data_IF_055541500548
#
_entry.id   IF_055541500548
#
_cell.length_a   1.000
_cell.length_b   1.000
_cell.length_c   1.000
_cell.angle_alpha   90.00
_cell.angle_beta   90.00
_cell.angle_gamma   90.00
#
_symmetry.space_group_name_H-M   'P 1'
#
loop_
_entity.id
_entity.type
_entity.pdbx_description
1 polymer ?
#
# COMPACT_ATOMS: atom_id res chain seq x y z
N UNK A 1 17.69 -16.42 19.22
CA UNK A 1 18.62 -16.21 18.26
C UNK A 1 19.16 -15.21 18.75
N UNK A 2 20.33 -14.52 19.04
CA UNK A 2 20.62 -13.21 19.29
C UNK A 2 21.02 -12.52 17.85
N UNK A 3 20.03 -11.52 17.50
CA UNK A 3 20.48 -10.27 16.50
C UNK A 3 21.70 -9.30 17.19
N UNK A 4 23.02 -9.83 16.45
CA UNK A 4 24.61 -8.78 16.65
C UNK A 4 23.45 -7.67 16.25
N UNK A 5 23.49 -6.55 16.60
CA UNK A 5 23.79 -5.39 16.55
C UNK A 5 24.99 -5.08 16.33
N UNK A 6 25.50 -4.74 14.85
CA UNK A 6 26.96 -4.54 14.44
C UNK A 6 26.53 -2.71 14.52
N UNK A 7 27.30 -1.59 15.40
CA UNK A 7 27.22 -0.65 15.02
C UNK A 7 28.00 -0.26 14.12
N UNK A 8 26.99 0.80 13.22
CA UNK A 8 27.76 1.63 12.19
C UNK A 8 28.78 2.62 12.48
N UNK A 9 30.34 1.84 12.18
CA UNK A 9 31.25 3.10 12.49
C UNK A 9 31.18 4.17 10.85
N UNK A 10 30.60 5.44 11.06
CA UNK A 10 30.76 6.27 10.24
C UNK A 10 32.16 7.32 10.67
N UNK A 11 32.61 7.46 9.51
CA UNK A 11 33.53 8.05 9.77
C UNK A 11 33.69 9.98 9.07
N UNK A 12 34.13 10.67 9.33
CA UNK A 12 34.18 11.93 9.00
C UNK A 12 35.50 12.58 8.30
N UNK A 13 34.72 13.05 6.46
CA UNK A 13 35.85 13.57 5.61
C UNK A 13 36.33 15.08 6.19
N UNK A 14 37.27 15.94 6.42
CA UNK A 14 37.15 16.90 6.46
C UNK A 14 37.21 17.17 5.15
N UNK A 15 36.23 18.72 5.13
CA UNK A 15 36.01 19.79 3.95
C UNK A 15 37.75 20.27 3.30
N UNK A 16 37.51 19.94 2.06
CA UNK A 16 38.85 20.39 1.76
C UNK A 16 38.86 22.00 0.38
N UNK A 17 39.24 22.56 1.30
CA UNK A 17 39.26 24.29 0.95
C UNK A 17 40.25 24.06 -0.35
N UNK A 18 39.78 24.75 -1.43
CA UNK A 18 40.75 24.87 -2.76
C UNK A 18 41.37 26.05 -2.71
N UNK A 19 42.83 25.78 -2.84
CA UNK A 19 44.39 26.76 -2.14
C UNK A 19 43.87 27.53 -3.38
N UNK A 20 44.29 29.17 -3.32
CA UNK A 20 44.79 30.08 -4.13
C UNK A 20 45.19 31.30 -3.06
N UNK A 21 46.11 32.40 -4.01
CA UNK A 21 47.34 32.60 -3.50
C UNK A 21 47.67 34.25 -2.99
N UNK A 22 48.73 34.00 -2.20
CA UNK A 22 49.25 35.17 -1.44
C UNK A 22 48.33 36.97 -1.81
N UNK A 23 48.78 37.89 -0.85
CA UNK A 23 48.11 39.04 -1.21
C UNK A 23 48.13 39.59 -0.03
N UNK A 24 49.24 40.76 0.37
CA UNK A 24 49.46 41.80 1.11
C UNK A 24 48.68 42.20 2.59
N UNK A 25 49.47 42.21 3.46
CA UNK A 25 48.89 42.54 4.65
C UNK A 25 48.72 44.04 4.95
N UNK A 26 47.74 44.32 5.40
CA UNK A 26 47.58 45.73 6.04
C UNK A 26 47.74 46.12 7.27
N UNK A 27 48.46 46.01 7.94
CA UNK A 27 48.07 46.37 9.85
C UNK A 27 46.92 47.90 9.92
N UNK A 28 45.87 47.80 10.80
CA UNK A 28 44.99 48.98 11.38
C UNK A 28 45.26 48.58 13.14
N UNK A 29 46.28 49.50 13.33
CA UNK A 29 46.59 49.73 14.92
C UNK A 29 45.10 49.91 15.47
N UNK A 30 44.67 48.87 16.20
CA UNK A 30 42.74 49.55 16.91
C UNK A 30 42.01 48.25 17.09
N UNK A 31 43.01 46.79 17.23
CA UNK A 31 41.81 45.65 17.41
C UNK A 31 42.15 44.79 18.50
N UNK A 32 41.60 44.87 19.73
CA UNK A 32 41.61 44.41 20.93
C UNK A 32 40.95 42.67 20.35
N UNK A 33 41.87 41.94 19.95
CA UNK A 33 40.87 39.80 20.03
C UNK A 33 41.41 39.75 21.49
N UNK A 34 40.34 39.73 22.32
CA UNK A 34 40.58 38.98 23.22
C UNK A 34 40.28 37.58 23.43
N UNK A 35 41.52 36.53 23.09
CA UNK A 35 41.26 35.27 22.54
C UNK A 35 41.50 34.66 24.06
N UNK A 36 40.61 33.90 24.61
CA UNK A 36 40.91 32.81 25.85
C UNK A 36 41.80 31.64 25.18
N UNK A 37 42.83 31.82 25.73
CA UNK A 37 43.57 30.66 26.34
C UNK A 37 42.87 29.67 27.23
N UNK A 38 42.69 28.35 27.04
CA UNK A 38 42.59 27.24 27.83
C UNK A 38 43.98 26.77 27.97
N UNK A 39 44.66 26.34 29.44
CA UNK A 39 46.30 25.49 29.28
C UNK A 39 45.61 24.05 28.36
N UNK A 40 46.88 23.58 28.18
CA UNK A 40 47.36 22.99 27.40
C UNK A 40 47.30 21.72 28.35
N UNK A 41 46.97 21.37 28.70
CA UNK A 41 46.53 19.70 29.44
C UNK A 41 45.34 18.92 29.74
N UNK A 42 44.32 18.31 28.90
CA UNK A 42 43.08 17.69 28.76
C UNK A 42 42.29 18.59 27.75
N UNK A 43 43.00 17.79 26.45
CA UNK A 43 41.63 17.40 25.61
C UNK A 43 41.98 16.92 24.01
N UNK A 44 42.37 15.37 23.69
CA UNK A 44 42.13 15.16 22.52
C UNK A 44 40.72 14.98 21.80
N UNK A 45 40.46 16.43 21.26
CA UNK A 45 39.61 16.58 20.45
C UNK A 45 39.95 18.23 19.53
N UNK A 46 40.08 18.11 18.86
CA UNK A 46 40.85 19.70 18.02
C UNK A 46 39.74 20.19 17.68
N UNK A 47 38.68 21.17 18.30
CA UNK A 47 38.03 21.93 17.83
C UNK A 47 38.21 23.19 18.25
N UNK A 48 39.00 24.11 17.07
CA UNK A 48 39.04 25.29 17.57
C UNK A 48 37.71 26.35 16.91
N UNK A 49 37.07 26.93 17.56
CA UNK A 49 36.05 27.91 17.01
C UNK A 49 36.74 28.95 17.19
N UNK A 50 37.01 29.24 16.18
CA UNK A 50 37.80 31.31 16.10
C UNK A 50 36.16 31.81 15.88
N UNK A 51 35.35 32.33 17.65
CA UNK A 51 34.63 33.34 17.13
C UNK A 51 35.46 34.59 17.85
N UNK A 52 35.64 35.52 16.46
CA UNK A 52 36.11 37.08 16.11
C UNK A 52 35.16 37.74 16.80
N UNK A 53 34.97 38.55 17.89
CA UNK A 53 33.70 39.49 18.15
C UNK A 53 34.95 41.15 18.23
N UNK A 54 34.50 41.24 16.37
CA UNK A 54 34.28 42.87 16.66
C UNK A 54 33.88 43.84 17.37
N UNK A 55 34.16 43.72 18.59
CA UNK A 55 33.53 45.36 18.99
C UNK A 55 34.36 46.49 18.99
N UNK A 56 33.92 47.40 18.23
CA UNK A 56 34.01 48.41 17.72
C UNK A 56 33.40 49.49 19.23
N UNK A 57 34.21 50.15 19.59
CA UNK A 57 33.72 50.76 20.90
C UNK A 57 33.43 52.73 20.70
N UNK A 58 32.51 52.82 20.64
CA UNK A 58 32.02 54.03 20.45
C UNK A 58 31.62 54.63 21.52
N UNK A 59 32.14 55.81 22.16
CA UNK A 59 31.46 56.37 23.20
C UNK A 59 30.79 57.28 23.00
N UNK A 60 29.17 57.04 23.47
CA UNK A 60 28.59 57.42 23.57
C UNK A 60 27.14 56.30 24.25
N UNK A 61 26.67 57.37 25.22
CA UNK A 61 25.91 56.84 26.42
C UNK A 61 24.22 57.30 26.08
N UNK A 62 24.00 56.47 24.81
CA UNK A 62 22.69 56.24 24.32
C UNK A 62 21.96 54.93 24.29
N UNK A 63 21.26 54.38 24.32
CA UNK A 63 20.19 53.10 24.72
C UNK A 63 20.54 52.70 23.16
N UNK A 64 21.57 51.38 23.50
CA UNK A 64 21.87 50.66 22.36
C UNK A 64 20.44 49.37 22.13
N UNK A 65 19.75 50.06 21.05
CA UNK A 65 19.36 49.01 20.05
C UNK A 65 20.20 47.72 19.97
N UNK A 66 20.42 46.69 20.25
CA UNK A 66 21.12 45.50 19.29
C UNK A 66 20.18 45.10 17.99
N UNK A 67 20.83 45.44 17.00
CA UNK A 67 19.93 44.92 15.47
C UNK A 67 20.65 43.57 15.02
N UNK A 68 20.52 42.55 15.35
CA UNK A 68 21.06 41.85 15.08
C UNK A 68 20.63 41.41 13.71
N UNK A 69 21.25 41.51 12.37
CA UNK A 69 21.03 40.94 11.37
C UNK A 69 21.91 40.32 10.74
N UNK A 70 21.06 38.90 10.77
CA UNK A 70 21.36 37.44 10.32
C UNK A 70 21.53 37.57 8.94
N UNK A 71 22.67 37.43 7.91
CA UNK A 71 23.25 37.89 6.94
C UNK A 71 23.50 36.26 5.72
N UNK A 72 21.97 35.55 5.56
CA UNK A 72 22.30 34.42 5.46
C UNK A 72 23.44 34.13 3.71
N UNK A 73 23.75 34.24 3.55
CA UNK A 73 24.62 33.90 1.84
C UNK A 73 23.88 32.86 1.00
N UNK A 74 23.16 33.71 0.42
CA UNK A 74 22.60 32.89 -0.74
C UNK A 74 23.20 32.13 -1.62
N UNK A 75 24.46 32.49 -1.52
CA UNK A 75 25.57 31.14 -2.36
C UNK A 75 25.29 29.42 -1.43
N UNK A 76 24.90 29.59 -0.68
CA UNK A 76 24.59 27.67 0.10
C UNK A 76 23.30 27.58 0.06
N UNK A 77 22.52 27.40 -0.82
CA UNK A 77 20.96 26.76 -0.64
C UNK A 77 21.09 25.91 0.38
N UNK A 78 21.05 25.97 2.00
CA UNK A 78 20.47 24.75 2.56
C UNK A 78 19.74 24.11 2.18
N UNK A 79 20.00 22.66 2.20
CA UNK A 79 18.76 21.35 1.91
C UNK A 79 17.34 21.64 2.52
N UNK A 80 16.63 21.89 1.83
CA UNK A 80 15.22 21.90 1.48
C UNK A 80 14.47 21.23 3.13
N UNK A 81 15.09 19.67 3.28
CA UNK A 81 14.55 19.32 4.44
C UNK A 81 15.33 19.66 5.71
N UNK A 82 16.37 20.76 5.81
CA UNK A 82 16.55 21.02 6.94
C UNK A 82 15.87 22.04 7.64
N UNK A 83 16.28 21.82 9.09
CA UNK A 83 15.08 22.86 9.88
C UNK A 83 15.79 24.30 10.11
N UNK A 84 15.30 25.66 9.56
CA UNK A 84 15.34 26.45 9.55
C UNK A 84 16.27 27.56 10.60
N UNK A 85 15.87 26.64 11.68
CA UNK A 85 16.73 27.69 12.60
C UNK A 85 17.03 27.41 13.50
N UNK A 86 17.98 26.04 13.79
CA UNK A 86 18.84 25.35 14.61
C UNK A 86 20.01 25.04 12.90
N UNK A 87 21.05 25.66 13.38
CA UNK A 87 22.01 25.82 12.28
C UNK A 87 22.78 24.50 12.62
N UNK A 88 21.88 23.51 11.36
CA UNK A 88 22.43 21.93 10.99
C UNK A 88 23.71 21.59 9.89
N UNK A 89 24.50 21.37 10.74
CA UNK A 89 25.51 20.73 9.83
C UNK A 89 25.22 19.73 8.85
N UNK A 90 25.40 19.54 7.52
CA UNK A 90 24.99 18.31 6.92
C UNK A 90 26.46 18.10 6.63
N UNK A 91 26.75 16.75 7.05
CA UNK A 91 27.83 15.99 7.05
C UNK A 91 27.38 15.05 5.81
N UNK A 92 28.37 15.02 4.79
CA UNK A 92 28.18 14.31 4.02
C UNK A 92 29.23 13.10 4.23
N UNK A 93 29.17 11.92 5.29
CA UNK A 93 29.02 10.46 5.88
C UNK A 93 28.54 9.80 4.78
N UNK A 94 30.13 8.70 4.28
CA UNK A 94 30.41 7.69 3.71
C UNK A 94 30.52 6.43 4.48
N UNK A 95 29.91 5.48 4.36
CA UNK A 95 30.25 3.94 5.44
C UNK A 95 31.44 3.36 4.63
N UNK A 96 32.47 2.43 5.49
CA UNK A 96 33.10 1.94 4.92
C UNK A 96 32.32 1.08 3.59
N UNK A 97 33.42 0.69 2.44
CA UNK A 97 32.78 -0.33 1.66
C UNK A 97 32.31 -1.73 1.78
N UNK A 98 33.34 -2.11 2.63
CA UNK A 98 33.52 -3.47 3.03
C UNK A 98 31.90 -3.74 3.80
N UNK A 99 31.82 -2.98 4.63
CA UNK A 99 30.58 -2.92 5.07
C UNK A 99 28.83 -2.37 4.39
N UNK A 100 29.52 -1.46 3.51
CA UNK A 100 28.19 -0.75 2.54
C UNK A 100 27.89 -2.24 1.33
N UNK A 101 29.38 -3.11 1.16
CA UNK A 101 29.09 -4.50 0.14
C UNK A 101 28.26 -5.43 0.99
N UNK A 102 28.83 -5.72 1.98
CA UNK A 102 28.32 -6.32 2.45
C UNK A 102 26.37 -6.49 2.90
N UNK A 103 26.29 -5.34 3.26
CA UNK A 103 24.77 -5.01 3.77
C UNK A 103 24.11 -5.34 2.05
N UNK A 104 24.86 -4.81 0.91
CA UNK A 104 24.16 -4.66 -0.12
C UNK A 104 23.91 -6.51 -0.67
N UNK A 105 24.91 -7.60 -0.11
CA UNK A 105 24.71 -8.80 -0.38
C UNK A 105 23.79 -9.25 0.43
N UNK A 106 23.53 -9.14 1.79
CA UNK A 106 22.38 -9.29 2.78
C UNK A 106 21.00 -9.06 2.11
N UNK A 107 21.26 -7.52 1.11
CA UNK A 107 19.72 -7.33 0.75
C UNK A 107 19.31 -7.92 -0.39
N UNK A 108 20.43 -8.25 -1.20
CA UNK A 108 20.13 -9.16 -2.39
C UNK A 108 20.28 -10.76 -1.76
N UNK A 109 20.79 -10.82 -1.13
CA UNK A 109 19.80 -12.30 -0.07
C UNK A 109 18.66 -12.16 0.45
N UNK A 110 18.33 -11.22 0.59
CA UNK A 110 17.01 -11.21 1.35
C UNK A 110 16.15 -11.21 0.64
N UNK A 111 16.13 -9.82 -0.59
CA UNK A 111 15.24 -9.79 -1.73
C UNK A 111 14.81 -10.96 -2.38
N UNK A 112 15.76 -12.19 -2.99
CA UNK A 112 15.38 -13.48 -3.41
C UNK A 112 14.87 -14.15 -2.39
N UNK A 113 14.80 -14.64 -1.02
CA UNK A 113 14.56 -15.62 -0.19
C UNK A 113 13.17 -15.11 -0.05
N UNK A 114 12.79 -14.18 0.08
CA UNK A 114 11.15 -13.78 0.62
C UNK A 114 10.12 -13.95 -0.47
N UNK A 115 10.17 -13.92 -1.70
CA UNK A 115 9.55 -13.91 -2.72
C UNK A 115 8.43 -14.60 -2.87
N UNK A 116 7.58 -14.85 -3.03
CA UNK A 116 5.99 -15.30 -3.52
C UNK A 116 6.69 -15.86 -4.98
N UNK A 117 6.11 -17.39 -5.09
CA UNK A 117 5.87 -17.82 -6.72
C UNK A 117 5.19 -17.94 -7.37
N UNK A 118 4.90 -17.75 -8.33
CA UNK A 118 3.54 -17.23 -9.02
C UNK A 118 2.29 -18.25 -8.78
N UNK A 119 2.42 -19.62 -8.59
CA UNK A 119 1.33 -19.90 -7.70
C UNK A 119 0.63 -19.55 -6.65
N UNK A 120 2.10 -19.12 -5.65
CA UNK A 120 1.37 -18.72 -4.05
C UNK A 120 1.21 -17.16 -4.56
N UNK A 121 1.14 -16.53 -5.20
CA UNK A 121 1.22 -15.39 -4.93
C UNK A 121 -0.32 -15.42 -5.94
N UNK A 122 -0.46 -16.11 -7.12
CA UNK A 122 -2.01 -16.15 -7.93
C UNK A 122 -2.79 -16.36 -6.76
N UNK A 123 -2.89 -17.67 -5.59
CA UNK A 123 -3.51 -18.13 -4.65
C UNK A 123 -4.03 -17.43 -3.80
N UNK A 124 -3.79 -16.44 -3.39
CA UNK A 124 -3.71 -15.03 -2.66
C UNK A 124 -4.70 -14.30 -3.09
N UNK A 125 -5.18 -13.85 -4.03
CA UNK A 125 -5.67 -12.94 -4.89
C UNK A 125 -6.88 -13.75 -5.63
N UNK A 126 -6.49 -15.20 -6.21
CA UNK A 126 -7.40 -15.79 -6.74
C UNK A 126 -8.62 -16.76 -5.97
N UNK A 127 -8.24 -16.66 -4.14
CA UNK A 127 -9.01 -17.68 -3.57
C UNK A 127 -9.85 -16.43 -3.46
N UNK A 128 -9.58 -14.86 -3.54
CA UNK A 128 -11.44 -13.56 -3.59
C UNK A 128 -12.06 -14.03 -4.43
N UNK A 129 -11.30 -14.13 -5.66
CA UNK A 129 -12.18 -14.86 -7.14
C UNK A 129 -13.00 -15.72 -6.91
N UNK A 130 -12.23 -16.76 -7.41
CA UNK A 130 -12.65 -18.39 -6.83
C UNK A 130 -14.15 -18.53 -5.95
N UNK A 131 -13.67 -17.78 -4.84
CA UNK A 131 -14.31 -17.55 -3.78
C UNK A 131 -15.72 -17.38 -4.13
N UNK A 132 -15.68 -16.09 -4.33
CA UNK A 132 -17.01 -14.75 -4.93
C UNK A 132 -17.54 -15.09 -5.83
N UNK A 133 -17.21 -16.32 -6.79
CA UNK A 133 -17.86 -17.21 -7.82
C UNK A 133 -19.42 -17.63 -7.22
N UNK A 134 -18.90 -18.17 -6.30
CA UNK A 134 -20.00 -19.31 -5.54
C UNK A 134 -21.36 -18.50 -4.70
N UNK A 135 -21.21 -17.70 -4.68
CA UNK A 135 -22.06 -16.70 -3.85
C UNK A 135 -22.78 -15.95 -4.83
N UNK A 136 -21.79 -14.95 -5.98
CA UNK A 136 -22.38 -13.68 -6.74
C UNK A 136 -22.93 -14.56 -8.10
N UNK A 137 -22.61 -15.52 -8.64
CA UNK A 137 -23.67 -16.22 -9.44
C UNK A 137 -24.98 -16.88 -9.10
N UNK A 138 -25.34 -16.98 -8.24
CA UNK A 138 -26.73 -17.09 -7.51
C UNK A 138 -27.48 -15.58 -7.64
N UNK A 139 -26.41 -14.91 -7.12
CA UNK A 139 -27.15 -12.95 -6.85
C UNK A 139 -27.49 -12.89 -8.18
N UNK A 140 -26.55 -12.84 -9.22
CA UNK A 140 -26.95 -12.04 -10.30
C UNK A 140 -27.89 -13.04 -11.58
N UNK A 141 -28.31 -14.49 -11.40
CA UNK A 141 -29.43 -14.80 -11.76
C UNK A 141 -30.71 -14.68 -11.08
N UNK A 142 -30.68 -14.47 -9.63
CA UNK A 142 -31.91 -13.85 -9.15
C UNK A 142 -32.32 -12.10 -9.69
N UNK A 143 -31.53 -11.50 -10.12
CA UNK A 143 -31.22 -10.28 -10.36
C UNK A 143 -32.15 -10.19 -11.70
N UNK A 144 -30.65 -10.46 -12.88
CA UNK A 144 -31.03 -10.54 -13.80
C UNK A 144 -31.74 -11.57 -15.06
N UNK A 145 -32.18 -12.49 -14.14
CA UNK A 145 -32.72 -13.76 -14.48
C UNK A 145 -31.99 -14.76 -16.01
N UNK A 146 -33.00 -14.55 -16.98
CA UNK A 146 -32.10 -15.13 -18.07
C UNK A 146 -30.85 -14.54 -18.78
N UNK A 147 -30.69 -13.00 -18.62
CA UNK A 147 -29.93 -11.58 -18.61
C UNK A 147 -28.52 -11.98 -17.71
N UNK A 148 -28.13 -13.18 -17.21
CA UNK A 148 -27.31 -12.77 -16.00
C UNK A 148 -25.95 -13.33 -16.76
N UNK A 149 -25.94 -14.18 -18.02
CA UNK A 149 -24.42 -14.05 -18.79
C UNK A 149 -24.03 -13.15 -19.49
N UNK A 150 -25.24 -12.50 -19.64
CA UNK A 150 -25.05 -11.03 -20.35
C UNK A 150 -24.41 -9.63 -19.71
N UNK A 151 -24.55 -10.11 -18.40
CA UNK A 151 -24.60 -9.15 -16.89
C UNK A 151 -22.69 -9.52 -16.70
N UNK A 152 -22.44 -11.15 -16.54
CA UNK A 152 -21.26 -11.39 -16.29
C UNK A 152 -20.09 -10.83 -17.03
N UNK A 153 -20.89 -11.05 -18.66
CA UNK A 153 -19.69 -10.95 -19.69
C UNK A 153 -19.46 -9.65 -19.69
N UNK A 154 -20.02 -8.38 -19.27
CA UNK A 154 -20.14 -7.01 -19.57
C UNK A 154 -18.73 -6.86 -18.62
N UNK A 155 -18.86 -7.33 -16.86
CA UNK A 155 -18.05 -7.23 -16.19
C UNK A 155 -16.44 -8.12 -16.19
N UNK A 156 -16.51 -9.17 -16.97
CA UNK A 156 -15.51 -9.62 -17.08
C UNK A 156 -14.82 -8.99 -18.44
N UNK A 157 -15.40 -8.47 -19.21
CA UNK A 157 -14.85 -7.78 -19.98
C UNK A 157 -14.28 -6.13 -19.63
N UNK A 158 -14.84 -5.60 -18.23
CA UNK A 158 -14.47 -4.71 -17.62
C UNK A 158 -13.20 -4.81 -17.01
N UNK A 159 -13.05 -6.27 -15.99
CA UNK A 159 -12.07 -6.17 -15.52
C UNK A 159 -10.95 -6.81 -16.34
N UNK A 160 -11.08 -7.09 -17.32
CA UNK A 160 -9.99 -7.45 -18.53
C UNK A 160 -9.42 -6.47 -18.83
N UNK A 161 -10.48 -5.20 -19.32
CA UNK A 161 -9.40 -4.49 -20.08
C UNK A 161 -8.83 -3.51 -18.66
N UNK A 162 -9.61 -3.83 -17.23
CA UNK A 162 -8.34 -3.24 -16.18
C UNK A 162 -6.92 -3.94 -16.26
N UNK A 163 -7.24 -5.22 -16.75
CA UNK A 163 -5.94 -5.90 -16.67
C UNK A 163 -4.23 -4.87 -17.48
N UNK A 164 -4.98 -4.04 -18.03
CA UNK A 164 -3.67 -3.35 -18.99
C UNK A 164 -3.83 -1.70 -17.96
N UNK A 165 -4.44 -1.27 -17.49
CA UNK A 165 -4.48 -0.53 -16.29
C UNK A 165 -3.65 -0.85 -15.49
N UNK A 166 -3.56 -1.67 -14.63
CA UNK A 166 -3.27 -2.49 -13.57
C UNK A 166 -1.63 -2.93 -13.72
N UNK A 167 -1.44 -3.23 -15.12
CA UNK A 167 -0.01 -3.25 -15.87
C UNK A 167 0.49 -2.22 -15.46
N UNK A 168 0.72 -1.09 -16.53
CA UNK A 168 1.13 -0.03 -16.37
C UNK A 168 1.36 0.57 -15.01
N UNK A 169 0.16 0.54 -14.36
CA UNK A 169 0.20 1.58 -12.92
C UNK A 169 1.71 0.36 -11.65
N UNK A 170 1.54 -0.82 -11.68
CA UNK A 170 2.16 -1.85 -10.99
C UNK A 170 3.59 -1.54 -11.74
N UNK A 171 3.63 -1.36 -13.17
CA UNK A 171 4.93 -1.27 -13.65
C UNK A 171 5.80 -0.20 -13.00
N UNK A 172 4.85 1.14 -13.47
CA UNK A 172 5.81 2.55 -12.95
C UNK A 172 5.86 2.97 -11.46
N UNK A 173 4.79 2.25 -10.49
CA UNK A 173 5.27 2.33 -8.83
C UNK A 173 4.84 0.85 -8.50
N UNK A 174 6.14 -0.40 -8.22
CA UNK A 174 6.40 -1.48 -7.80
C UNK A 174 6.34 -1.46 -6.30
N UNK A 175 5.50 -0.76 -5.36
CA UNK A 175 5.17 -0.57 -4.23
C UNK A 175 4.33 -0.98 -3.55
N UNK A 176 4.17 -1.71 -2.40
CA UNK A 176 3.26 -2.31 -1.76
C UNK A 176 1.80 -1.19 -1.60
N UNK A 177 0.93 -1.46 -1.22
CA UNK A 177 -0.67 -0.65 -0.84
C UNK A 177 -1.62 -0.18 -2.14
N UNK A 178 -0.89 -0.98 -2.89
CA UNK A 178 -1.66 -1.15 -4.45
C UNK A 178 -2.31 -0.13 -4.54
N UNK A 179 -3.72 0.34 -4.87
CA UNK A 179 -4.46 1.24 -5.62
C UNK A 179 -4.40 2.69 -4.78
N UNK A 180 -3.67 2.24 -3.37
CA UNK A 180 -3.69 3.80 -2.41
C UNK A 180 -1.96 4.48 -2.85
N UNK A 181 -1.51 3.58 -2.89
CA UNK A 181 0.04 3.92 -3.52
C UNK A 181 0.36 4.19 -4.75
N UNK A 182 -0.48 3.85 -5.94
CA UNK A 182 -0.57 4.34 -7.42
C UNK A 182 -1.68 5.45 -7.02
N UNK A 183 -2.47 5.79 -6.25
CA UNK A 183 -2.95 7.31 -5.92
C UNK A 183 -2.50 8.01 -5.38
N UNK A 184 -1.59 7.87 -4.37
CA UNK A 184 -0.80 8.72 -3.69
C UNK A 184 0.29 9.47 -4.63
N UNK A 185 0.67 8.72 -5.41
CA UNK A 185 1.77 9.19 -6.33
C UNK A 185 1.02 9.74 -7.57
N UNK A 186 -0.09 9.66 -8.57
CA UNK A 186 -0.61 9.93 -9.11
C UNK A 186 -1.91 11.64 -8.98
N UNK A 187 -2.11 11.24 -7.38
CA UNK A 187 -3.02 12.65 -7.76
C UNK A 187 -3.28 13.08 -6.23
N UNK A 188 -3.71 14.23 -6.10
CA UNK A 188 -3.58 14.96 -4.30
C UNK A 188 -3.82 14.35 -3.75
N UNK A 189 -3.72 14.19 -2.48
CA UNK A 189 -3.40 13.66 -1.15
C UNK A 189 -4.89 13.42 -0.42
N UNK A 190 -5.88 14.89 -1.26
CA UNK A 190 -7.41 14.22 -0.61
C UNK A 190 -7.99 13.22 -1.45
N UNK A 191 -7.52 12.92 -2.91
CA UNK A 191 -8.46 12.52 -3.51
C UNK A 191 -7.88 10.98 -3.05
N UNK A 192 -6.58 11.03 -2.74
CA UNK A 192 -5.89 9.87 -2.80
C UNK A 192 -6.48 8.90 -1.08
N UNK A 193 -6.62 9.75 -0.14
CA UNK A 193 -7.18 9.45 1.01
C UNK A 193 -8.91 9.40 0.92
N UNK A 194 -9.50 9.78 -0.22
CA UNK A 194 -10.88 9.44 -0.45
C UNK A 194 -10.98 7.83 -1.33
N UNK A 195 -10.18 7.35 -1.95
CA UNK A 195 -10.03 6.52 -2.87
C UNK A 195 -9.60 5.30 -1.34
N UNK A 196 -9.14 5.30 -0.40
CA UNK A 196 -8.52 4.22 0.24
C UNK A 196 -9.76 3.92 1.67
N UNK A 197 -10.31 5.49 1.66
CA UNK A 197 -11.06 5.14 2.50
C UNK A 197 -12.46 4.12 1.67
N UNK A 198 -12.63 4.26 0.38
CA UNK A 198 -13.32 3.51 0.02
C UNK A 198 -12.99 1.98 -0.51
N UNK A 199 -11.80 2.25 -0.67
CA UNK A 199 -11.06 0.69 -0.57
C UNK A 199 -11.35 -0.31 0.64
N UNK A 200 -10.89 0.24 1.70
CA UNK A 200 -11.07 -0.16 2.92
C UNK A 200 -12.65 -0.42 3.17
N UNK A 201 -13.47 0.47 2.85
CA UNK A 201 -15.04 0.09 3.14
C UNK A 201 -15.37 -1.22 1.95
N UNK A 202 -14.73 -1.41 1.18
CA UNK A 202 -14.99 -2.51 -0.48
C UNK A 202 -14.65 -3.95 0.73
N UNK A 203 -13.47 -3.96 1.32
CA UNK A 203 -12.89 -5.05 1.86
C UNK A 203 -13.69 -4.91 2.86
N UNK A 204 -13.94 -4.26 3.70
CA UNK A 204 -14.78 -4.58 5.05
C UNK A 204 -15.96 -5.75 4.43
N UNK A 205 -16.79 -4.60 3.34
CA UNK A 205 -18.19 -5.63 2.93
C UNK A 205 -17.43 -6.40 2.56
N UNK A 206 -16.74 -6.83 2.13
CA UNK A 206 -16.37 -8.16 1.09
C UNK A 206 -16.08 -9.49 1.87
N UNK A 207 -15.34 -9.12 3.14
CA UNK A 207 -15.43 -9.61 4.24
C UNK A 207 -16.55 -10.58 5.45
N UNK A 208 -17.36 -9.24 5.02
CA UNK A 208 -19.18 -9.65 5.62
C UNK A 208 -20.19 -10.49 4.87
N UNK A 209 -19.70 -10.55 3.36
CA UNK A 209 -20.51 -10.54 2.46
C UNK A 209 -19.96 -12.38 2.38
N UNK A 210 -18.72 -12.92 2.61
CA UNK A 210 -18.06 -13.80 2.63
C UNK A 210 -18.27 -14.66 3.79
N UNK A 211 -18.17 -14.06 5.22
CA UNK A 211 -18.17 -14.42 6.26
C UNK A 211 -20.27 -14.81 5.93
N UNK A 212 -21.00 -13.67 6.15
CA UNK A 212 -22.55 -14.40 6.04
C UNK A 212 -22.65 -16.11 5.06
N UNK A 213 -21.77 -15.68 3.88
CA UNK A 213 -22.44 -16.63 3.12
C UNK A 213 -21.69 -17.84 3.40
N UNK A 214 -20.06 -18.01 3.53
CA UNK A 214 -20.08 -19.25 4.78
C UNK A 214 -20.98 -19.75 5.62
N UNK A 215 -21.80 -18.96 6.57
CA UNK A 215 -22.59 -19.54 7.72
C UNK A 215 -23.77 -20.00 6.71
N UNK A 216 -24.34 -19.30 5.76
CA UNK A 216 -25.14 -19.06 5.48
C UNK A 216 -25.17 -20.87 4.50
N UNK A 217 -24.13 -21.15 3.80
CA UNK A 217 -23.64 -22.56 3.45
C UNK A 217 -23.57 -23.75 4.81
N UNK A 218 -23.39 -23.33 5.68
CA UNK A 218 -23.31 -23.91 7.07
C UNK A 218 -24.78 -24.72 7.36
N UNK A 219 -25.04 -23.68 7.50
CA UNK A 219 -26.65 -23.52 7.99
C UNK A 219 -27.75 -24.62 7.00
N UNK A 220 -27.68 -24.45 5.65
CA UNK A 220 -28.38 -24.62 4.85
C UNK A 220 -27.80 -26.16 4.58
N UNK A 221 -26.84 -26.74 4.81
CA UNK A 221 -26.16 -28.23 4.46
C UNK A 221 -25.62 -29.08 5.99
N UNK A 222 -25.50 -28.69 6.69
CA UNK A 222 -25.07 -29.35 8.06
C UNK A 222 -25.66 -28.91 8.96
N UNK A 223 -26.08 -27.47 9.74
CA UNK A 223 -26.88 -27.92 10.92
C UNK A 223 -27.72 -26.16 10.98
N UNK A 224 -28.90 -26.17 11.57
CA UNK A 224 -29.36 -24.88 11.89
C UNK A 224 -28.99 -23.73 12.59
N UNK A 225 -28.24 -22.80 12.42
CA UNK A 225 -27.72 -22.01 13.14
C UNK A 225 -27.84 -20.46 12.87
N UNK A 226 -27.41 -19.47 14.24
CA UNK A 226 -27.90 -18.21 13.97
C UNK A 226 -27.05 -17.74 13.42
N UNK A 227 -26.65 -17.65 11.68
CA UNK A 227 -26.01 -16.87 10.77
C UNK A 227 -25.79 -15.49 10.75
N UNK A 228 -26.38 -14.84 11.66
CA UNK A 228 -25.98 -13.32 12.16
C UNK A 228 -25.01 -13.67 13.23
N UNK A 229 -24.97 -14.04 14.17
CA UNK A 229 -24.07 -14.18 15.70
C UNK A 229 -23.55 -14.98 14.88
N UNK A 230 -23.65 -16.07 14.55
CA UNK A 230 -22.08 -17.00 14.40
C UNK A 230 -21.36 -16.11 12.89
N UNK A 231 -21.43 -15.35 11.82
CA UNK A 231 -20.43 -14.34 11.31
C UNK A 231 -19.84 -13.35 12.29
N UNK A 232 -20.79 -12.49 13.01
CA UNK A 232 -19.83 -11.67 13.67
C UNK A 232 -19.06 -12.46 14.73
N UNK A 233 -19.45 -13.74 15.13
CA UNK A 233 -18.07 -14.51 16.06
C UNK A 233 -17.05 -14.90 14.88
N UNK A 234 -17.52 -15.25 14.11
CA UNK A 234 -16.28 -15.29 13.30
C UNK A 234 -15.64 -14.69 12.46
N UNK A 235 -16.08 -13.23 12.59
CA UNK A 235 -15.19 -12.10 11.99
C UNK A 235 -14.34 -11.38 12.84
N UNK A 236 -14.55 -11.81 14.42
CA UNK A 236 -14.49 -11.43 15.44
C UNK A 236 -13.11 -12.41 15.84
N UNK A 237 -13.18 -13.62 15.79
CA UNK A 237 -12.06 -14.99 15.89
C UNK A 237 -11.18 -14.26 15.12
N UNK A 238 -11.20 -14.07 13.35
CA UNK A 238 -10.35 -13.55 12.54
C UNK A 238 -9.67 -12.65 12.91
N UNK A 239 -10.63 -11.38 13.35
CA UNK A 239 -9.50 -9.90 14.07
C UNK A 239 -8.96 -9.88 15.20
N UNK A 240 -9.14 -10.90 16.07
CA UNK A 240 -8.27 -11.18 16.82
C UNK A 240 -7.10 -12.22 16.53
N UNK A 241 -6.98 -12.62 15.64
CA UNK A 241 -5.91 -13.91 14.89
C UNK A 241 -5.25 -12.38 14.01
N UNK A 242 -5.60 -11.96 13.73
CA UNK A 242 -4.98 -10.80 12.81
C UNK A 242 -4.01 -9.53 14.00
N UNK A 243 -5.23 -9.49 15.34
CA UNK A 243 -4.49 -8.84 16.51
C UNK A 243 -3.47 -9.27 17.17
N UNK A 244 -3.09 -10.58 16.77
CA UNK A 244 -1.97 -11.21 17.68
C UNK A 244 -1.06 -11.58 16.81
N UNK A 245 -1.49 -10.76 15.44
CA UNK A 245 0.25 -10.82 14.49
C UNK A 245 0.20 -12.46 13.92
N UNK A 246 -0.94 -13.18 14.15
CA UNK A 246 -1.08 -14.14 13.48
C UNK A 246 -0.79 -14.12 11.65
N UNK A 247 0.00 -13.97 11.01
CA UNK A 247 0.20 -13.60 9.88
C UNK A 247 -0.57 -14.52 9.21
N UNK A 248 -0.16 -14.14 7.42
CA UNK A 248 -1.18 -14.80 6.46
C UNK A 248 -0.25 -15.82 5.62
N UNK A 249 -0.64 -16.62 5.69
CA UNK A 249 0.15 -18.52 4.76
C UNK A 249 0.07 -18.60 3.13
N UNK A 250 1.02 -18.04 2.53
CA UNK A 250 0.29 -18.39 1.16
C UNK A 250 0.30 -19.45 0.72
N UNK A 251 0.89 -20.78 1.71
CA UNK A 251 0.92 -22.23 1.41
C UNK A 251 -0.59 -22.62 1.91
N UNK A 252 -0.91 -22.11 2.63
CA UNK A 252 -2.65 -22.13 3.06
C UNK A 252 -3.50 -21.99 2.21
N UNK A 253 -3.10 -20.66 1.67
CA UNK A 253 -3.75 -19.87 0.55
C UNK A 253 -4.04 -20.61 -0.85
N UNK A 254 -2.66 -21.19 -0.97
CA UNK A 254 -2.80 -22.21 -2.01
C UNK A 254 -3.42 -23.58 -1.89
N UNK A 255 -3.46 -24.10 -0.85
CA UNK A 255 -4.54 -25.16 -0.46
C UNK A 255 -5.61 -24.74 -0.64
N UNK A 256 -6.45 -23.72 0.40
CA UNK A 256 -7.72 -23.59 -0.64
C UNK A 256 -8.17 -23.26 -1.91
N UNK A 257 -7.00 -22.76 -2.67
CA UNK A 257 -7.31 -22.43 -4.21
C UNK A 257 -7.13 -23.45 -4.78
N UNK A 258 -6.57 -24.19 -4.62
CA UNK A 258 -6.86 -25.87 -5.32
C UNK A 258 -7.95 -26.21 -4.92
N UNK A 259 -8.56 -26.21 -3.76
CA UNK A 259 -10.32 -26.85 -3.50
C UNK A 259 -10.76 -26.09 -4.03
N UNK A 260 -10.70 -24.68 -4.24
CA UNK A 260 -12.31 -24.25 -5.12
C UNK A 260 -11.84 -24.13 -6.41
N UNK A 261 -10.97 -24.26 -6.82
CA UNK A 261 -10.68 -24.81 -8.59
C UNK A 261 -10.94 -25.72 -8.88
N UNK A 262 -10.71 -26.85 -7.84
CA UNK A 262 -11.39 -28.36 -8.41
C UNK A 262 -12.82 -28.44 -8.12
N UNK A 263 -13.27 -27.80 -6.88
CA UNK A 263 -14.96 -27.84 -6.99
C UNK A 263 -15.60 -27.13 -8.36
N UNK A 264 -15.10 -25.94 -8.43
CA UNK A 264 -15.43 -25.01 -9.39
C UNK A 264 -15.41 -26.02 -10.81
N UNK A 265 -14.10 -26.29 -11.23
CA UNK A 265 -14.52 -27.25 -12.37
C UNK A 265 -14.97 -28.40 -12.31
N UNK A 266 -15.29 -29.22 -11.09
CA UNK A 266 -16.20 -30.39 -10.74
C UNK A 266 -17.60 -29.52 -11.48
N UNK A 267 -18.06 -28.59 -10.30
CA UNK A 267 -19.69 -27.66 -10.60
C UNK A 267 -19.48 -27.61 -12.10
N UNK A 268 -18.51 -26.67 -13.07
CA UNK A 268 -18.87 -26.97 -14.61
C UNK A 268 -18.76 -27.95 -15.55
N UNK A 269 -18.15 -28.95 -15.16
CA UNK A 269 -18.56 -30.23 -15.73
C UNK A 269 -19.53 -30.77 -15.64
N UNK A 270 -20.19 -30.90 -14.37
CA UNK A 270 -21.40 -31.56 -14.38
C UNK A 270 -22.64 -30.71 -14.80
N UNK A 271 -22.66 -29.57 -14.83
CA UNK A 271 -23.53 -28.31 -15.59
C UNK A 271 -23.58 -28.33 -16.66
N UNK A 272 -22.42 -28.83 -17.35
CA UNK A 272 -22.63 -29.17 -19.17
C UNK A 272 -22.77 -30.71 -19.27
N UNK A 273 -22.47 -31.19 -18.59
CA UNK A 273 -23.10 -32.55 -18.78
C UNK A 273 -25.01 -32.25 -18.60
N UNK A 274 -25.64 -31.84 -17.48
CA UNK A 274 -26.99 -31.33 -17.22
C UNK A 274 -27.45 -30.60 -18.56
N UNK A 275 -26.77 -29.69 -18.98
CA UNK A 275 -27.15 -28.77 -20.17
C UNK A 275 -27.57 -29.87 -21.12
N UNK A 276 -26.41 -30.39 -21.52
CA UNK A 276 -26.61 -31.89 -22.67
C UNK A 276 -27.46 -32.66 -22.71
N UNK A 277 -27.79 -33.14 -21.59
CA UNK A 277 -28.93 -33.92 -21.24
C UNK A 277 -30.83 -33.30 -21.18
N UNK A 278 -30.25 -31.98 -21.35
CA UNK A 278 -31.46 -31.33 -20.29
C UNK A 278 -32.03 -30.43 -21.48
N UNK A 279 -31.47 -30.00 -22.67
CA UNK A 279 -31.87 -28.75 -23.46
C UNK A 279 -33.19 -28.04 -23.52
N UNK A 280 -33.94 -28.77 -23.21
CA UNK A 280 -35.48 -28.28 -22.90
C UNK A 280 -35.17 -27.27 -21.75
N UNK A 281 -34.69 -27.34 -20.62
CA UNK A 281 -34.32 -26.29 -19.57
C UNK A 281 -33.69 -24.86 -19.91
N UNK A 282 -32.98 -24.94 -21.20
CA UNK A 282 -32.25 -23.83 -21.33
C UNK A 282 -33.54 -23.00 -22.16
N UNK A 283 -34.04 -23.93 -22.73
CA UNK A 283 -35.26 -23.21 -23.75
C UNK A 283 -36.22 -22.56 -22.54
N UNK A 284 -36.67 -23.62 -22.17
CA UNK A 284 -37.45 -22.97 -21.00
C UNK A 284 -37.01 -21.51 -20.14
N UNK A 285 -35.81 -21.96 -19.96
CA UNK A 285 -34.98 -20.56 -18.82
C UNK A 285 -35.18 -19.55 -19.96
N UNK A 286 -35.23 -19.32 -21.40
CA UNK A 286 -35.00 -18.59 -22.09
C UNK A 286 -36.65 -17.43 -22.33
N UNK A 287 -37.81 -18.41 -22.13
CA UNK A 287 -39.08 -18.21 -22.38
C UNK A 287 -39.60 -17.15 -20.55
N UNK A 288 -38.58 -17.19 -20.08
CA UNK A 288 -38.98 -16.88 -18.58
C UNK A 288 -38.98 -15.22 -18.57
N UNK A 289 -40.22 -15.05 -18.06
CA UNK A 289 -40.34 -13.09 -17.69
C UNK A 289 -38.83 -12.57 -17.05
N UNK A 290 -38.32 -11.46 -16.98
CA UNK A 290 -37.80 -10.92 -16.28
C UNK A 290 -37.94 -10.93 -14.82
N UNK A 291 -37.20 -10.61 -13.99
CA UNK A 291 -37.91 -10.84 -12.60
C UNK A 291 -37.92 -9.72 -12.23
N UNK A 292 -38.79 -9.58 -11.40
CA UNK A 292 -39.60 -8.55 -10.36
C UNK A 292 -38.67 -8.10 -9.35
N UNK A 293 -37.81 -7.15 -9.68
CA UNK A 293 -36.70 -6.30 -8.50
C UNK A 293 -37.18 -5.15 -8.18
N UNK A 294 -37.51 -5.03 -7.02
CA UNK A 294 -37.78 -3.87 -6.29
C UNK A 294 -36.68 -3.50 -5.82
N UNK A 295 -36.85 -2.24 -6.10
CA UNK A 295 -35.26 -1.27 -5.64
C UNK A 295 -36.10 0.04 -5.20
N UNK A 296 -34.75 0.56 -4.35
CA UNK A 296 -35.21 1.31 -3.17
C UNK A 296 -35.96 1.49 -2.04
N UNK A 297 -36.15 -0.45 -1.87
CA UNK A 297 -37.07 -0.68 -0.86
C UNK A 297 -38.10 -1.43 -0.80
N UNK A 298 -38.60 -1.28 -2.30
CA UNK A 298 -40.19 -1.27 -2.79
C UNK A 298 -40.49 -0.22 -3.16
N UNK A 299 -39.77 1.24 -3.63
CA UNK A 299 -40.38 2.40 -4.06
C UNK A 299 -40.54 2.69 -5.58
N UNK A 300 -39.69 1.60 -6.49
CA UNK A 300 -39.90 1.31 -7.75
C UNK A 300 -39.73 -0.15 -7.93
N UNK A 301 -40.58 -0.56 -8.95
CA UNK A 301 -40.72 -1.95 -9.62
C UNK A 301 -40.24 -1.60 -10.61
N UNK A 302 -39.09 -2.80 -11.54
CA UNK A 302 -38.21 -2.70 -12.38
C UNK A 302 -38.35 -4.06 -12.86
N UNK A 303 -39.06 -4.31 -13.87
CA UNK A 303 -39.17 -5.34 -14.55
C UNK A 303 -38.57 -5.44 -15.78
N UNK A 304 -37.96 -4.43 -16.59
CA UNK A 304 -37.62 -3.71 -17.32
C UNK A 304 -35.85 -4.34 -18.39
N UNK A 305 -35.93 -4.93 -19.10
CA UNK A 305 -34.35 -5.20 -19.52
C UNK A 305 -33.36 -4.19 -19.10
N UNK A 306 -32.86 -2.46 -19.11
CA UNK A 306 -32.11 -2.17 -18.33
C UNK A 306 -32.25 -2.44 -16.86
N UNK A 307 -32.94 -2.27 -15.96
CA UNK A 307 -32.99 -2.77 -14.68
C UNK A 307 -32.41 -4.03 -14.12
N UNK A 308 -33.02 -4.63 -14.78
CA UNK A 308 -32.21 -6.15 -15.07
C UNK A 308 -30.86 -6.27 -15.39
N UNK A 309 -30.44 -5.70 -16.14
CA UNK A 309 -29.22 -5.40 -16.89
C UNK A 309 -28.22 -5.02 -15.85
N UNK A 310 -28.87 -3.56 -15.38
CA UNK A 310 -27.99 -2.54 -13.94
C UNK A 310 -27.77 -3.31 -12.84
N UNK A 311 -29.00 -4.37 -12.22
CA UNK A 311 -28.96 -4.74 -11.03
C UNK A 311 -28.09 -6.30 -11.15
N UNK A 312 -27.93 -6.79 -12.15
CA UNK A 312 -27.20 -7.74 -12.65
C UNK A 312 -25.84 -7.71 -12.33
N UNK A 313 -25.44 -6.31 -13.61
CA UNK A 313 -24.61 -5.78 -13.11
C UNK A 313 -23.74 -5.36 -12.04
N UNK A 314 -24.07 -5.51 -11.09
CA UNK A 314 -23.95 -4.43 -9.75
C UNK A 314 -23.64 -5.82 -8.96
N UNK A 315 -24.77 -7.06 -8.89
CA UNK A 315 -24.34 -8.30 -8.50
C UNK A 315 -23.32 -8.73 -8.66
N UNK A 316 -22.53 -8.89 -10.12
CA UNK A 316 -21.79 -9.55 -10.87
C UNK A 316 -20.73 -9.29 -10.57
N UNK A 317 -20.47 -7.59 -10.32
CA UNK A 317 -19.54 -7.13 -9.93
C UNK A 317 -18.85 -7.38 -8.41
N UNK A 318 -19.45 -8.17 -7.42
CA UNK A 318 -19.39 -8.85 -6.59
C UNK A 318 -18.52 -10.06 -6.42
N UNK A 319 -18.48 -10.58 -7.74
CA UNK A 319 -17.91 -11.77 -8.71
C UNK A 319 -16.44 -11.62 -8.68
N UNK A 320 -15.74 -10.56 -9.07
CA UNK A 320 -14.53 -10.01 -9.19
C UNK A 320 -14.02 -9.16 -8.65
N UNK A 321 -14.39 -8.59 -7.23
CA UNK A 321 -13.59 -8.14 -5.89
C UNK A 321 -12.81 -9.40 -5.32
N UNK A 322 -11.39 -9.04 -5.50
CA UNK A 322 -10.43 -9.63 -5.08
C UNK A 322 -9.11 -9.54 -6.49
N UNK A 323 -9.71 -8.60 -7.53
CA UNK A 323 -8.64 -8.55 -8.55
C UNK A 323 -7.38 -7.49 -7.98
N UNK A 324 -7.90 -6.47 -7.18
CA UNK A 324 -7.77 -5.70 -6.47
C UNK A 324 -6.33 -6.01 -5.99
N UNK A 325 -6.04 -7.00 -4.86
CA UNK A 325 -5.98 -7.09 -4.03
C UNK A 325 -4.41 -7.87 -4.44
N UNK A 326 -4.22 -7.89 -5.18
CA UNK A 326 -2.81 -8.84 -6.39
C UNK A 326 -1.86 -7.82 -6.17
N UNK A 327 -2.48 -5.99 -6.40
CA UNK A 327 -1.25 -4.96 -5.83
C UNK A 327 -0.95 -5.11 -4.58
N UNK A 328 -1.37 -5.59 -4.12
CA UNK A 328 -1.19 -5.58 -2.25
C UNK A 328 0.06 -5.71 -1.82
N UNK A 329 0.84 -6.95 -2.63
CA UNK A 329 2.06 -7.55 -2.14
C UNK A 329 2.97 -7.61 -3.51
N UNK A 330 2.68 -6.74 -4.08
CA UNK A 330 3.58 -6.98 -5.68
C UNK A 330 4.87 -6.77 -5.12
N UNK A 331 5.21 -6.44 -3.85
CA UNK A 331 6.78 -6.38 -3.60
C UNK A 331 7.63 -7.60 -2.92
N UNK A 332 6.23 -8.39 -2.84
CA UNK A 332 6.94 -10.17 -2.82
C UNK A 332 6.54 -10.91 -3.68
N UNK A 333 6.47 -10.13 -4.87
CA UNK A 333 5.92 -10.97 -6.09
C UNK A 333 7.33 -12.07 -7.00
N UNK A 334 7.04 -12.79 -6.90
CA UNK A 334 8.90 -13.21 -7.57
C UNK A 334 8.57 -12.44 -9.03
N UNK A 335 9.45 -11.89 -9.70
CA UNK A 335 9.54 -11.68 -11.45
C UNK A 335 9.91 -12.75 -12.14
#
# INVERSE_FOLDING_TARGET
MTKDNKELRLDLHPSSTPASPAGDYVTYSGISSLSVHLPPDKSELGWVNEMNFMRAETPSQLRQRFIQIQVTDRRFKEPSWMHPNIGGEAQFVQGRMDEINAINEELQDNETKNKLGEWTATSISGNAILSSVLFSAGQTIAKAGKLAPVTQFFVVTVVYCLRWVFEEVMSAVPLNGGFYTAMLNSAPKKVAALCAVFSMLSYLSTAVVNGVSAMNYVNESLIEIPVMVCTIGLLAVFALLCLMGIAESAFVSLIFFVFHTFTLTLLGIFSIIYVAQHPSIFTDNMHTSLPDVTIFGGAAEASNFASALFLGYGTAMLGVTGFESSSQYVEEQAA
#
